data_IF_268552839587
#
_entry.id   IF_268552839587
#
_cell.length_a   1.000
_cell.length_b   1.000
_cell.length_c   1.000
_cell.angle_alpha   90.00
_cell.angle_beta   90.00
_cell.angle_gamma   90.00
#
_symmetry.space_group_name_H-M   'P 1'
#
loop_
_entity.id
_entity.type
_entity.pdbx_description
1 polymer ?
#
# COMPACT_ATOMS: atom_id res chain seq x y z
N UNK A 1 -9.17 -14.94 -23.08
CA UNK A 1 -7.51 -15.11 -22.13
C UNK A 1 -7.87 -14.00 -20.88
N UNK A 2 -7.70 -14.75 -19.60
CA UNK A 2 -8.01 -14.38 -18.60
C UNK A 2 -7.01 -13.80 -17.96
N UNK A 3 -7.02 -11.83 -18.22
CA UNK A 3 -6.49 -11.12 -17.89
C UNK A 3 -5.86 -11.37 -16.27
N UNK A 4 -4.46 -12.30 -16.35
CA UNK A 4 -4.12 -12.23 -14.66
C UNK A 4 -3.22 -11.54 -14.54
N UNK A 5 -3.55 -10.38 -13.52
CA UNK A 5 -2.08 -9.34 -13.30
C UNK A 5 -1.90 -10.08 -11.92
N UNK A 6 -0.41 -9.71 -12.20
CA UNK A 6 0.26 -10.51 -10.87
C UNK A 6 0.55 -9.26 -10.36
N UNK A 7 0.81 -9.37 -9.03
CA UNK A 7 1.77 -8.49 -8.44
C UNK A 7 2.50 -8.52 -7.30
N UNK A 8 3.49 -7.87 -7.22
CA UNK A 8 4.45 -8.02 -6.19
C UNK A 8 3.90 -7.13 -4.76
N UNK A 9 4.21 -8.08 -3.15
CA UNK A 9 3.48 -7.11 -1.96
C UNK A 9 5.13 -6.82 -2.15
N UNK A 10 4.94 -5.32 -1.51
CA UNK A 10 6.20 -4.36 -1.26
C UNK A 10 6.41 -3.86 -0.01
N UNK A 11 4.68 -4.56 1.24
CA UNK A 11 4.68 -4.08 2.29
C UNK A 11 3.76 -5.53 2.81
N UNK A 12 4.03 -5.66 3.87
CA UNK A 12 3.75 -6.78 5.00
C UNK A 12 2.10 -6.20 5.60
N UNK A 13 1.25 -7.07 5.52
CA UNK A 13 -0.05 -7.24 6.03
C UNK A 13 -0.38 -7.67 6.98
N UNK A 14 -0.70 -6.88 8.38
CA UNK A 14 -1.41 -7.93 9.30
C UNK A 14 -2.66 -7.77 8.76
N UNK A 15 -3.43 -9.24 9.14
CA UNK A 15 -4.92 -9.44 9.05
C UNK A 15 -5.21 -8.72 10.11
N UNK A 16 -6.67 -7.97 10.10
CA UNK A 16 -7.39 -7.64 10.90
C UNK A 16 -8.73 -8.70 10.93
N UNK A 17 -8.48 -9.42 11.97
CA UNK A 17 -9.42 -10.41 12.23
C UNK A 17 -10.90 -9.88 12.94
N UNK A 18 -10.93 -8.34 12.96
CA UNK A 18 -12.51 -8.24 12.88
C UNK A 18 -12.67 -7.60 11.55
N UNK A 19 -12.27 -7.72 10.49
CA UNK A 19 -12.30 -7.69 9.09
C UNK A 19 -12.79 -8.67 8.41
N UNK A 20 -13.89 -9.51 8.15
CA UNK A 20 -14.06 -10.76 7.05
C UNK A 20 -13.30 -10.28 5.72
N UNK A 21 -13.02 -11.01 5.36
CA UNK A 21 -12.50 -11.49 3.89
C UNK A 21 -11.25 -11.30 3.83
N UNK A 22 -10.04 -10.33 5.18
CA UNK A 22 -8.83 -10.03 4.96
C UNK A 22 -7.89 -11.26 5.08
N UNK A 23 -6.70 -11.08 4.05
CA UNK A 23 -5.92 -12.32 4.47
C UNK A 23 -4.66 -11.32 4.97
N UNK A 24 -3.60 -12.30 5.33
CA UNK A 24 -1.98 -11.76 5.71
C UNK A 24 -1.05 -12.51 4.54
N UNK A 25 -0.18 -11.71 3.97
CA UNK A 25 0.87 -11.86 3.44
C UNK A 25 1.77 -10.84 3.77
N UNK A 26 3.20 -11.25 3.09
CA UNK A 26 4.83 -10.81 3.60
C UNK A 26 5.14 -9.95 2.47
N UNK A 27 5.92 -8.93 2.55
CA UNK A 27 6.67 -8.77 1.58
C UNK A 27 7.58 -9.22 0.48
N UNK A 28 7.48 -9.24 -0.64
CA UNK A 28 8.04 -10.55 -1.15
C UNK A 28 7.06 -11.58 -1.81
N UNK A 29 5.64 -10.96 -1.32
CA UNK A 29 4.65 -12.19 -2.12
C UNK A 29 4.13 -11.90 -3.45
N UNK A 30 3.85 -12.61 -3.87
CA UNK A 30 3.51 -12.89 -5.36
C UNK A 30 1.24 -13.21 -5.22
N UNK A 31 0.87 -12.22 -5.76
CA UNK A 31 -0.92 -12.27 -5.75
C UNK A 31 -1.26 -11.90 -7.02
N UNK A 32 -2.29 -13.44 -7.10
CA UNK A 32 -3.15 -13.11 -8.29
C UNK A 32 -4.07 -12.15 -8.15
N UNK A 33 -4.62 -11.09 -8.93
CA UNK A 33 -5.61 -10.57 -8.85
C UNK A 33 -7.31 -10.95 -9.26
N UNK A 34 -8.14 -10.78 -8.75
CA UNK A 34 -9.13 -11.39 -8.94
C UNK A 34 -10.01 -10.46 -9.37
N UNK A 35 -11.38 -10.37 -10.59
CA UNK A 35 -12.15 -9.52 -10.97
C UNK A 35 -13.80 -9.53 -9.96
N UNK A 36 -13.19 -9.35 -8.68
CA UNK A 36 -13.97 -9.53 -7.46
C UNK A 36 -14.38 -7.70 -7.15
N UNK A 37 -15.75 -7.82 -7.01
CA UNK A 37 -15.72 -6.45 -5.86
C UNK A 37 -15.63 -6.14 -4.83
N UNK A 38 -14.24 -5.48 -4.67
CA UNK A 38 -14.18 -5.09 -3.04
C UNK A 38 -14.96 -4.45 -2.11
N UNK A 39 -15.04 -4.61 -0.68
CA UNK A 39 -15.84 -3.74 -0.08
C UNK A 39 -15.73 -2.63 0.03
N UNK A 40 -14.55 -1.86 -0.53
CA UNK A 40 -14.01 -0.86 -0.57
C UNK A 40 -13.30 -0.02 -1.80
N UNK A 41 -13.66 1.40 -2.34
CA UNK A 41 -13.02 1.57 -3.48
C UNK A 41 -11.50 1.54 -3.14
N UNK A 42 -10.55 1.85 -2.03
CA UNK A 42 -9.23 1.62 -2.09
C UNK A 42 -8.87 0.25 -2.00
N UNK A 43 -9.29 -1.07 -2.05
CA UNK A 43 -9.25 -2.32 -1.67
C UNK A 43 -9.50 -2.98 -3.36
N UNK A 44 -8.56 -4.41 -3.37
CA UNK A 44 -8.52 -5.33 -4.38
C UNK A 44 -8.97 -6.74 -3.78
N UNK A 45 -9.05 -7.80 -4.44
CA UNK A 45 -9.54 -8.80 -3.92
C UNK A 45 -8.20 -9.95 -4.66
N UNK A 46 -7.62 -10.67 -3.95
CA UNK A 46 -6.77 -11.35 -4.99
C UNK A 46 -6.24 -12.65 -4.34
N UNK A 47 -5.58 -13.62 -4.42
CA UNK A 47 -5.38 -15.02 -4.03
C UNK A 47 -3.75 -15.15 -3.77
N UNK A 48 -3.14 -15.58 -2.38
CA UNK A 48 -1.58 -15.31 -2.63
C UNK A 48 -0.97 -16.86 -3.45
N UNK A 49 -0.48 -16.73 -4.70
CA UNK A 49 0.43 -18.05 -4.88
C UNK A 49 0.59 -19.19 -3.90
N UNK A 50 1.70 -18.81 -3.06
CA UNK A 50 2.13 -20.00 -2.21
C UNK A 50 0.86 -20.74 -1.04
N UNK A 51 0.38 -19.94 -0.44
CA UNK A 51 -0.72 -20.19 0.53
C UNK A 51 -1.86 -21.05 0.13
N UNK A 52 -2.74 -20.29 -1.20
CA UNK A 52 -3.62 -20.31 -1.41
C UNK A 52 -4.91 -19.34 -1.00
N UNK A 53 -4.50 -18.57 -0.01
CA UNK A 53 -5.64 -17.65 0.81
C UNK A 53 -5.98 -16.58 -0.10
N UNK A 54 -7.34 -16.49 0.09
CA UNK A 54 -8.23 -15.18 -0.75
C UNK A 54 -8.32 -14.49 -0.22
N UNK A 55 -8.51 -13.41 -0.40
CA UNK A 55 -9.55 -12.06 -0.01
C UNK A 55 -9.28 -10.70 -0.43
N UNK A 56 -9.41 -9.95 0.54
CA UNK A 56 -9.04 -8.53 0.18
C UNK A 56 -8.05 -7.53 0.79
N UNK A 57 -7.24 -7.01 -0.04
CA UNK A 57 -6.23 -6.40 0.42
C UNK A 57 -6.08 -4.18 -0.16
N UNK A 58 -5.52 -4.10 0.78
CA UNK A 58 -5.31 -2.49 0.24
C UNK A 58 -3.94 -2.48 -1.37
N UNK A 59 -4.42 -1.47 -1.84
CA UNK A 59 -4.25 -1.44 -3.42
C UNK A 59 -2.61 0.08 -3.24
N UNK A 60 -2.71 0.26 -1.90
CA UNK A 60 -1.46 0.58 -1.45
C UNK A 60 -0.34 -0.20 -0.87
N UNK A 61 -0.42 -1.61 -0.74
CA UNK A 61 0.82 -2.40 -0.29
C UNK A 61 1.39 -3.05 -1.40
N UNK A 62 0.76 -3.35 -3.03
CA UNK A 62 1.20 -4.00 -3.67
C UNK A 62 1.92 -2.78 -4.86
N UNK A 63 2.60 -4.05 -5.78
CA UNK A 63 3.05 -3.08 -6.66
C UNK A 63 2.88 -3.90 -8.09
N UNK A 64 2.25 -3.68 -9.37
CA UNK A 64 1.30 -3.90 -10.19
C UNK A 64 2.73 -4.51 -11.15
N UNK A 65 2.99 -5.39 -11.37
CA UNK A 65 3.90 -6.39 -12.74
C UNK A 65 3.30 -5.78 -13.86
N UNK A 66 3.76 -5.21 -14.88
CA UNK A 66 3.44 -5.55 -16.10
C UNK A 66 3.91 -6.49 -17.28
N UNK A 67 3.35 -7.95 -16.67
CA UNK A 67 3.55 -9.37 -16.96
C UNK A 67 2.67 -10.39 -17.26
N UNK A 68 2.58 -10.85 -18.83
CA UNK A 68 1.36 -11.79 -19.02
C UNK A 68 1.41 -12.71 -18.28
N UNK A 69 2.48 -13.08 -18.40
CA UNK A 69 2.54 -14.41 -16.98
C UNK A 69 3.44 -14.16 -16.02
N UNK A 70 3.21 -15.49 -15.15
CA UNK A 70 4.14 -15.22 -13.75
C UNK A 70 5.66 -14.96 -14.38
N UNK A 71 6.40 -14.06 -13.57
CA UNK A 71 7.73 -14.04 -13.63
C UNK A 71 8.35 -15.41 -13.17
N UNK A 72 9.40 -15.29 -13.72
CA UNK A 72 10.17 -16.36 -13.21
C UNK A 72 11.05 -16.16 -11.92
N UNK A 73 11.10 -16.97 -11.06
CA UNK A 73 11.20 -16.92 -9.22
C UNK A 73 12.88 -16.14 -9.37
N UNK A 74 13.99 -16.51 -9.90
CA UNK A 74 15.00 -15.71 -10.11
C UNK A 74 14.91 -13.97 -10.34
N UNK A 75 13.57 -13.75 -11.29
CA UNK A 75 12.94 -12.46 -11.28
C UNK A 75 12.43 -11.84 -10.30
N UNK A 76 11.98 -12.70 -9.51
CA UNK A 76 11.04 -11.93 -8.24
C UNK A 76 11.82 -11.97 -7.48
N UNK A 77 13.41 -13.05 -7.09
CA UNK A 77 14.25 -12.62 -6.11
C UNK A 77 14.77 -11.46 -6.14
N UNK A 78 15.41 -11.29 -7.34
CA UNK A 78 15.54 -8.99 -7.59
C UNK A 78 14.62 -8.52 -6.50
N UNK A 79 13.68 -8.28 -6.68
CA UNK A 79 12.55 -7.98 -5.91
C UNK A 79 12.75 -7.84 -4.65
N UNK A 80 12.81 -9.07 -4.13
CA UNK A 80 12.79 -9.41 -2.51
C UNK A 80 14.21 -9.03 -2.21
N UNK A 81 15.19 -9.22 -3.00
CA UNK A 81 16.79 -8.35 -2.65
C UNK A 81 17.08 -6.75 -2.42
N UNK A 82 16.04 -6.51 -3.29
CA UNK A 82 16.15 -4.48 -3.36
C UNK A 82 15.23 -4.20 -2.43
N UNK A 83 13.94 -5.09 -1.69
CA UNK A 83 13.24 -4.63 -0.72
C UNK A 83 13.80 -5.20 0.54
N UNK A 84 14.62 -6.10 0.53
CA UNK A 84 15.01 -6.50 2.14
C UNK A 84 16.40 -5.33 2.34
N UNK A 85 17.37 -4.72 1.18
CA UNK A 85 18.53 -4.16 1.37
C UNK A 85 18.66 -2.78 1.60
N UNK A 86 17.48 -1.88 1.07
CA UNK A 86 17.37 -0.21 1.82
C UNK A 86 16.11 -0.02 1.19
N UNK A 87 16.08 1.29 2.21
CA UNK A 87 14.54 1.77 2.32
C UNK A 87 14.77 3.35 0.61
N UNK A 88 14.79 2.79 0.08
CA UNK A 88 15.54 4.15 -1.19
C UNK A 88 15.82 3.95 -2.42
N UNK A 89 15.23 2.54 -2.83
CA UNK A 89 15.30 2.34 -4.43
C UNK A 89 14.48 1.90 -5.14
N UNK A 90 13.42 1.07 -4.57
CA UNK A 90 11.78 1.33 -4.93
C UNK A 90 11.40 2.56 -5.30
N UNK A 91 10.77 3.21 -5.91
CA UNK A 91 10.07 4.46 -6.43
C UNK A 91 8.52 4.66 -5.35
N UNK A 92 8.86 5.09 -4.07
CA UNK A 92 7.85 5.56 -3.24
C UNK A 92 7.39 6.21 -4.11
N UNK A 93 6.23 6.27 -4.43
CA UNK A 93 5.12 7.19 -4.52
C UNK A 93 5.61 8.40 -3.44
N UNK A 94 5.73 9.61 -3.89
CA UNK A 94 6.69 10.28 -3.10
C UNK A 94 5.39 11.02 -2.25
N UNK A 95 5.25 11.43 -1.06
CA UNK A 95 4.31 11.92 -0.59
C UNK A 95 3.20 12.98 -0.72
N UNK A 96 2.24 12.38 0.02
CA UNK A 96 0.83 13.60 -0.21
C UNK A 96 2.00 15.03 0.67
N UNK A 97 1.89 15.96 -0.18
CA UNK A 97 2.17 17.13 -0.09
C UNK A 97 1.07 18.08 0.87
N UNK A 98 1.63 17.35 2.30
CA UNK A 98 0.57 18.51 3.35
C UNK A 98 1.14 20.14 2.86
N UNK A 99 -0.13 20.55 2.25
CA UNK A 99 -0.04 22.05 2.06
C UNK A 99 -0.46 22.99 3.32
N UNK A 100 0.27 22.73 4.31
CA UNK A 100 0.37 23.96 5.24
C UNK A 100 -0.08 25.37 4.76
N UNK A 101 -0.82 26.08 4.53
CA UNK A 101 -0.87 27.38 4.29
C UNK A 101 -1.08 28.19 5.17
N UNK A 102 0.36 28.73 5.52
CA UNK A 102 0.97 29.49 6.71
C UNK A 102 0.31 30.95 6.43
N UNK A 103 -1.10 30.74 6.62
CA UNK A 103 -1.32 32.45 6.73
C UNK A 103 -0.80 33.38 7.71
N UNK A 104 0.03 34.30 7.50
CA UNK A 104 0.81 34.79 8.52
C UNK A 104 -0.47 36.05 8.42
N UNK A 105 -0.60 36.65 9.40
CA UNK A 105 -1.19 37.56 10.12
C UNK A 105 -0.66 38.52 11.68
N UNK A 106 -0.19 39.24 11.34
CA UNK A 106 0.45 39.86 12.39
C UNK A 106 -0.64 41.09 13.38
N UNK A 107 -0.60 41.91 14.31
CA UNK A 107 -1.11 42.84 14.67
C UNK A 107 -2.40 42.48 15.47
N UNK A 108 -2.59 42.80 17.16
CA UNK A 108 -1.72 43.94 17.67
C UNK A 108 -2.56 43.96 19.39
N UNK A 109 -1.91 44.74 20.37
CA UNK A 109 -1.81 44.21 21.45
C UNK A 109 -3.32 44.72 21.98
N UNK A 110 -3.40 44.82 22.73
CA UNK A 110 -4.43 45.55 24.03
C UNK A 110 -4.56 45.31 25.58
N UNK A 111 -3.67 46.24 26.20
CA UNK A 111 -3.78 46.42 28.02
C UNK A 111 -5.02 46.60 28.32
N UNK A 112 -5.70 45.81 29.07
CA UNK A 112 -6.73 46.29 30.05
C UNK A 112 -6.61 45.89 31.70
N UNK A 113 -6.15 47.20 32.02
CA UNK A 113 -5.63 46.81 33.77
C UNK A 113 -7.29 46.93 34.25
N UNK A 114 -7.43 46.22 35.29
CA UNK A 114 -8.08 47.37 36.84
C UNK A 114 -8.93 46.40 37.35
N UNK A 115 -8.76 46.43 39.00
CA UNK A 115 -9.37 45.12 39.86
C UNK A 115 -10.64 46.04 40.22
N UNK A 116 -11.47 44.97 40.80
CA UNK A 116 -12.14 45.43 41.88
C UNK A 116 -11.96 44.30 43.20
#
# INVERSE_FOLDING_TARGET
MSNTQIIYCWRDTLSDASRGSTFQFRQGDVITLLDEKPSRDDWVCGIVDESGAKGEFPTDTIYILPAIEKPPAEFLAIFRRMSATDVGTLPRRRGAVKLTNSAGGSSDTQKVESSA
#
